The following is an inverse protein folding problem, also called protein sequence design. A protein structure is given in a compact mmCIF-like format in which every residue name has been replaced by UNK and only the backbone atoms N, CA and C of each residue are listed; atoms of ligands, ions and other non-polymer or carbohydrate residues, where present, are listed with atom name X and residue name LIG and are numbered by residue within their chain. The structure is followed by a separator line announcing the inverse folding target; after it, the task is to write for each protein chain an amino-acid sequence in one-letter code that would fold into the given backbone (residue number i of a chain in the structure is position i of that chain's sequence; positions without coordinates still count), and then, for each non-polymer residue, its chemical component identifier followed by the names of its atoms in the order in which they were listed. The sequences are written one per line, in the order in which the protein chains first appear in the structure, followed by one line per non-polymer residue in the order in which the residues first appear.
data_IF_154771823676
#
_entry.id   IF_154771823676
#
_cell.length_a   1.000
_cell.length_b   1.000
_cell.length_c   1.000
_cell.angle_alpha   90.00
_cell.angle_beta   90.00
_cell.angle_gamma   90.00
#
_symmetry.space_group_name_H-M   'P 1'
#
loop_
_entity.id
_entity.type
_entity.pdbx_description
1 polymer ?
#
# COMPACT_ATOMS: atom_id res chain seq x y z
N UNK A 1 -10.61 -7.38 -14.70
CA UNK A 1 -10.62 -6.13 -14.47
C UNK A 1 -11.67 -5.65 -13.16
N UNK A 2 -12.79 -5.89 -13.32
CA UNK A 2 -13.93 -5.97 -12.22
C UNK A 2 -13.55 -6.27 -10.62
N UNK A 3 -12.71 -7.91 -11.07
CA UNK A 3 -12.21 -8.26 -9.84
C UNK A 3 -11.32 -7.30 -8.76
N UNK A 4 -10.35 -6.56 -10.06
CA UNK A 4 -9.41 -6.20 -9.15
C UNK A 4 -9.40 -4.24 -8.51
N UNK A 5 -10.82 -4.12 -8.90
CA UNK A 5 -11.47 -3.26 -8.36
C UNK A 5 -12.21 -3.00 -7.14
N UNK A 6 -12.78 -3.94 -7.39
CA UNK A 6 -12.86 -4.97 -6.16
C UNK A 6 -12.73 -4.91 -5.35
N UNK A 7 -11.29 -5.56 -5.73
CA UNK A 7 -10.32 -6.19 -4.37
C UNK A 7 -9.18 -4.87 -3.75
N UNK A 8 -9.30 -3.73 -5.06
CA UNK A 8 -8.30 -2.79 -4.50
C UNK A 8 -9.55 -1.91 -2.82
N UNK A 9 -10.87 -1.82 -3.32
CA UNK A 9 -12.00 -1.30 -2.67
C UNK A 9 -11.50 -1.83 -1.03
N UNK A 10 -11.85 -3.69 -1.26
CA UNK A 10 -11.41 -4.24 0.04
C UNK A 10 -10.41 -3.90 0.34
N UNK A 11 -9.22 -3.99 -0.19
CA UNK A 11 -7.99 -3.37 0.52
C UNK A 11 -8.10 -1.97 1.05
N UNK A 12 -8.51 -1.09 0.57
CA UNK A 12 -8.42 0.28 1.47
C UNK A 12 -9.57 -0.24 2.39
N UNK A 13 -10.69 -0.72 2.52
CA UNK A 13 -11.32 -1.14 3.61
C UNK A 13 -10.78 -1.70 5.21
N UNK A 14 -9.49 -2.61 4.13
CA UNK A 14 -9.09 -3.14 5.53
C UNK A 14 -7.83 -2.20 6.01
N UNK A 15 -7.52 -1.56 5.15
CA UNK A 15 -5.60 -0.81 5.62
C UNK A 15 -6.16 0.57 6.19
N UNK A 16 -7.04 1.44 5.00
CA UNK A 16 -7.56 2.28 6.01
C UNK A 16 -8.83 2.38 7.24
N UNK A 17 -9.36 1.31 7.35
CA UNK A 17 -9.86 1.04 9.04
C UNK A 17 -8.61 0.94 10.02
N UNK A 18 -8.06 0.17 9.33
CA UNK A 18 -7.15 -0.50 10.69
C UNK A 18 -5.75 1.27 10.92
N UNK A 19 -5.84 1.56 9.73
CA UNK A 19 -4.82 3.39 9.69
C UNK A 19 -5.60 4.38 10.86
N UNK A 20 -6.92 4.56 10.20
CA UNK A 20 -7.98 4.94 10.85
C UNK A 20 -8.11 4.67 12.50
N UNK A 21 -7.94 3.63 12.61
CA UNK A 21 -8.67 3.35 14.29
C UNK A 21 -7.55 3.17 14.79
N UNK A 22 -6.44 2.83 14.71
CA UNK A 22 -4.71 2.52 15.18
C UNK A 22 -3.87 3.18 14.74
N UNK A 23 -3.75 3.68 13.29
CA UNK A 23 -2.82 5.02 13.29
C UNK A 23 -2.02 5.73 14.04
N UNK A 24 -2.46 6.54 14.75
CA UNK A 24 -2.14 7.39 16.26
C UNK A 24 -1.25 6.57 17.30
N UNK A 25 -1.38 4.90 16.77
CA UNK A 25 -0.50 4.00 17.74
C UNK A 25 0.36 3.61 17.53
N UNK A 26 1.07 4.06 16.35
CA UNK A 26 2.18 3.66 15.78
C UNK A 26 3.64 4.61 16.04
N UNK A 27 4.84 3.86 16.75
CA UNK A 27 5.54 4.60 17.41
C UNK A 27 6.67 5.53 16.12
N UNK A 28 7.32 6.30 16.23
CA UNK A 28 8.46 7.00 16.00
C UNK A 28 9.31 5.71 15.55
N UNK A 29 9.96 4.61 16.32
CA UNK A 29 10.53 3.76 15.78
C UNK A 29 9.97 3.12 14.44
N UNK A 30 8.64 2.68 15.09
CA UNK A 30 7.90 1.56 13.66
C UNK A 30 7.95 2.73 12.53
N UNK A 31 8.08 4.24 12.11
CA UNK A 31 7.47 4.85 11.51
C UNK A 31 8.97 4.89 10.65
N UNK A 32 10.10 4.94 11.56
CA UNK A 32 11.18 4.83 10.96
C UNK A 32 12.06 3.91 10.00
N UNK A 33 11.19 2.93 10.99
CA UNK A 33 11.34 1.45 10.20
C UNK A 33 10.60 1.29 8.71
N UNK A 34 9.46 1.98 8.75
CA UNK A 34 8.82 1.66 7.41
C UNK A 34 9.40 2.82 6.47
N UNK A 35 9.99 4.19 6.87
CA UNK A 35 10.90 4.87 5.95
C UNK A 35 11.83 3.72 5.21
N UNK A 36 12.74 3.23 6.14
CA UNK A 36 13.60 2.44 5.47
C UNK A 36 13.15 1.92 4.78
N UNK A 37 11.61 0.82 4.10
CA UNK A 37 11.32 -0.23 3.21
C UNK A 37 10.54 0.85 2.57
N UNK A 38 10.29 2.19 2.40
CA UNK A 38 10.10 3.23 1.44
C UNK A 38 11.47 3.01 0.35
N UNK A 39 12.18 3.43 1.34
CA UNK A 39 13.50 3.83 0.73
C UNK A 39 13.77 2.71 -0.72
N UNK A 40 13.47 1.20 -0.37
CA UNK A 40 13.75 0.29 -1.49
C UNK A 40 12.45 0.67 -2.53
N UNK A 41 11.29 1.08 -2.34
CA UNK A 41 10.13 1.37 -3.33
C UNK A 41 10.36 2.46 -4.08
N UNK A 42 11.56 3.49 -4.07
CA UNK A 42 11.71 4.49 -4.42
C UNK A 42 13.28 4.17 -5.48
N UNK A 43 13.33 3.26 -5.40
CA UNK A 43 14.92 2.48 -6.31
C UNK A 43 14.32 2.23 -7.51
N UNK A 44 14.78 2.47 -8.65
CA UNK A 44 14.82 2.84 -9.86
C UNK A 44 16.17 1.83 -10.49
N UNK A 45 16.25 0.91 -10.44
CA UNK A 45 17.54 0.06 -10.74
C UNK A 45 16.98 -1.70 -10.57
N UNK A 46 15.25 -1.42 -10.38
CA UNK A 46 14.68 -2.93 -10.48
C UNK A 46 13.72 -3.09 -11.66
N UNK A 47 13.33 -4.01 -11.50
CA UNK A 47 12.18 -4.55 -12.43
C UNK A 47 10.99 -4.24 -11.75
N UNK A 48 9.79 -3.80 -12.82
CA UNK A 48 8.46 -3.76 -12.12
C UNK A 48 8.23 -4.86 -10.75
N UNK A 49 8.56 -6.03 -11.15
CA UNK A 49 7.81 -7.08 -10.07
C UNK A 49 8.33 -7.06 -9.03
N UNK A 50 9.64 -6.54 -8.72
CA UNK A 50 10.45 -6.28 -7.69
C UNK A 50 9.99 -4.93 -6.78
N UNK A 51 10.30 -3.88 -7.83
CA UNK A 51 9.09 -2.89 -7.26
C UNK A 51 7.80 -3.13 -6.60
N UNK A 52 6.74 -3.44 -7.49
CA UNK A 52 5.37 -4.03 -6.77
C UNK A 52 5.91 -4.74 -5.00
N UNK A 53 6.50 -5.92 -5.14
CA UNK A 53 7.41 -6.60 -4.00
C UNK A 53 7.59 -5.84 -3.14
N UNK A 54 8.16 -4.32 -3.40
CA UNK A 54 8.85 -3.71 -2.30
C UNK A 54 7.72 -2.52 -1.53
N UNK A 55 6.48 -2.22 -2.47
CA UNK A 55 5.42 -1.62 -2.53
C UNK A 55 4.37 -2.56 -1.20
N UNK A 56 4.29 -3.87 -1.88
CA UNK A 56 3.73 -4.63 -0.71
C UNK A 56 3.92 -4.79 0.41
N UNK A 57 5.49 -4.79 0.63
CA UNK A 57 6.26 -5.14 2.24
C UNK A 57 6.20 -3.80 2.91
N UNK A 58 5.81 -2.46 1.96
CA UNK A 58 5.75 -1.46 3.35
C UNK A 58 4.57 -1.86 3.76
N UNK A 59 3.56 -1.85 2.79
CA UNK A 59 1.96 -1.74 3.00
C UNK A 59 1.70 -2.60 4.09
N UNK A 60 2.50 -3.93 4.08
CA UNK A 60 1.93 -5.47 5.00
C UNK A 60 2.77 -4.76 6.34
N UNK A 61 4.15 -4.33 6.45
CA UNK A 61 4.81 -4.06 7.57
C UNK A 61 3.70 -2.30 7.88
N UNK A 62 3.01 -1.91 7.04
CA UNK A 62 2.38 -0.69 7.97
C UNK A 62 1.29 -1.13 8.62
N UNK A 63 0.76 -1.83 7.97
CA UNK A 63 -1.12 -2.57 8.61
C UNK A 63 -0.14 -3.34 9.87
N UNK A 64 1.12 -3.65 10.12
CA UNK A 64 1.38 -4.84 10.88
C UNK A 64 1.48 -4.05 12.08
N UNK A 65 2.26 -2.80 11.78
CA UNK A 65 2.30 -1.75 12.98
C UNK A 65 1.27 -0.93 13.91
N UNK A 66 -0.15 -1.42 13.02
CA UNK A 66 -1.41 -1.43 14.01
C UNK A 66 -1.74 -1.83 15.02
N UNK A 67 -0.93 -3.33 14.95
CA UNK A 67 -1.14 -4.27 15.49
C UNK A 67 -2.31 -5.01 15.97
N UNK A 68 -3.41 -4.79 14.62
CA UNK A 68 -4.67 -6.13 14.63
C UNK A 68 -4.09 -7.36 13.84
N UNK A 69 -3.74 -8.70 14.40
CA UNK A 69 -3.68 -9.97 13.75
C UNK A 69 -5.02 -10.37 12.73
N UNK A 70 -5.80 -10.26 12.72
CA UNK A 70 -6.81 -10.34 11.51
C UNK A 70 -6.77 -9.17 10.94
N UNK A 71 -6.78 -8.29 10.70
CA UNK A 71 -6.11 -7.57 9.82
C UNK A 71 -5.27 -7.31 9.21
N UNK A 72 -4.08 -7.68 10.00
CA UNK A 72 -2.57 -8.29 8.92
C UNK A 72 -3.00 -9.49 8.15
N UNK A 73 -3.35 -10.50 8.48
CA UNK A 73 -3.74 -11.44 7.98
C UNK A 73 -4.43 -11.45 6.91
N UNK A 74 -5.70 -10.72 6.80
CA UNK A 74 -6.54 -10.50 5.36
C UNK A 74 -5.40 -9.46 4.30
N UNK A 75 -5.05 -8.35 4.59
CA UNK A 75 -4.52 -7.98 3.96
C UNK A 75 -3.37 -9.04 3.45
N UNK A 76 -2.56 -9.36 3.93
CA UNK A 76 -1.19 -10.37 3.04
C UNK A 76 -2.17 -11.32 1.91
N UNK A 77 -3.31 -12.05 2.59
CA UNK A 77 -4.24 -12.82 1.40
C UNK A 77 -4.30 -11.86 0.75
N UNK A 78 -4.86 -10.70 0.63
CA UNK A 78 -5.23 -9.32 -0.36
C UNK A 78 -4.02 -9.31 -1.25
N UNK A 79 -2.66 -8.86 -0.66
CA UNK A 79 -1.51 -8.72 -1.61
C UNK A 79 -1.11 -10.20 -2.09
N UNK A 80 -1.89 -11.17 -1.57
CA UNK A 80 -0.78 -12.28 -2.28
C UNK A 80 -2.32 -12.68 -3.77
N UNK A 81 -3.05 -12.38 -3.66
CA UNK A 81 -3.99 -12.55 -4.49
C UNK A 81 -3.88 -10.81 -5.95
N UNK A 82 -3.77 -9.84 -5.34
CA UNK A 82 -3.54 -9.17 -6.35
C UNK A 82 -1.80 -9.35 -6.87
N UNK A 83 -1.28 -9.96 -6.27
CA UNK A 83 0.32 -10.14 -6.90
C UNK A 83 -0.36 -10.85 -7.84
N UNK A 84 -0.87 -12.07 -7.92
CA UNK A 84 -0.70 -13.01 -9.43
C UNK A 84 -1.72 -12.52 -9.66
N UNK A 85 -2.62 -11.63 -9.70
CA UNK A 85 -3.54 -11.01 -10.84
C UNK A 85 -2.67 -10.29 -11.31
N UNK A 86 -1.85 -9.16 -10.81
CA UNK A 86 -0.53 -8.89 -11.74
C UNK A 86 0.14 -9.22 -12.24
N UNK A 87 0.62 -10.56 -12.22
CA UNK A 87 1.74 -11.14 -13.06
C UNK A 87 0.57 -11.93 -14.00
N UNK A 88 -0.58 -12.41 -14.09
CA UNK A 88 -1.24 -12.43 -15.20
C UNK A 88 -1.44 -11.92 -15.85
N UNK A 89 -2.02 -10.34 -16.06
CA UNK A 89 -2.36 -9.52 -17.16
C UNK A 89 -1.22 -8.19 -17.17
N UNK A 90 0.17 -8.01 -16.23
CA UNK A 90 0.81 -6.94 -16.50
C UNK A 90 2.16 -7.20 -16.60
N UNK A 91 2.66 -7.75 -16.30
CA UNK A 91 4.22 -7.97 -15.79
C UNK A 91 4.32 -8.40 -17.79
N UNK A 92 3.92 -9.01 -18.38
CA UNK A 92 4.10 -9.25 -19.69
C UNK A 92 3.87 -7.61 -20.50
N UNK A 93 3.33 -7.39 -20.14
CA UNK A 93 2.82 -5.80 -20.77
C UNK A 93 4.05 -4.65 -20.42
N UNK A 94 3.94 -3.82 -21.64
CA UNK A 94 5.48 -2.76 -21.64
C UNK A 94 5.21 -1.79 -20.54
N UNK A 95 6.47 -1.33 -20.27
CA UNK A 95 6.83 -0.97 -19.13
C UNK A 95 5.70 0.67 -18.82
N UNK A 96 5.29 1.22 -20.18
CA UNK A 96 4.74 2.38 -20.30
C UNK A 96 3.03 2.18 -19.61
N UNK A 97 3.08 1.11 -19.82
CA UNK A 97 1.36 0.63 -19.01
C UNK A 97 0.94 0.13 -18.26
N UNK A 98 2.39 -0.14 -17.22
CA UNK A 98 2.20 -0.10 -16.03
C UNK A 98 2.34 0.96 -15.20
N UNK A 99 1.86 1.92 -15.37
CA UNK A 99 1.63 3.37 -14.66
C UNK A 99 0.78 2.63 -13.41
N UNK A 100 0.54 1.95 -12.71
CA UNK A 100 -0.05 1.64 -12.02
C UNK A 100 0.86 1.51 -10.78
N UNK A 101 1.73 2.26 -11.44
CA UNK A 101 3.19 2.97 -10.01
C UNK A 101 2.49 2.92 -8.87
N UNK A 102 2.54 2.62 -7.94
CA UNK A 102 2.51 2.98 -6.73
C UNK A 102 3.31 4.24 -6.52
N UNK A 103 2.95 5.49 -6.53
CA UNK A 103 3.77 6.44 -6.10
C UNK A 103 4.09 6.72 -4.93
N UNK A 104 5.53 6.07 -4.66
CA UNK A 104 5.79 6.38 -3.52
C UNK A 104 6.10 7.80 -2.21
N UNK A 105 5.82 8.64 -3.60
CA UNK A 105 5.34 9.85 -2.74
C UNK A 105 4.65 9.64 -1.51
N UNK A 106 3.14 9.02 -2.01
CA UNK A 106 1.87 8.98 -1.02
C UNK A 106 2.77 7.86 0.27
N UNK A 107 3.45 7.34 0.15
CA UNK A 107 4.14 6.58 1.19
C UNK A 107 4.75 7.26 2.03
N UNK A 108 5.33 8.57 1.67
CA UNK A 108 6.24 9.50 2.36
C UNK A 108 5.05 10.34 3.07
N UNK A 109 4.04 10.81 2.35
CA UNK A 109 2.88 11.53 2.76
C UNK A 109 2.07 10.67 3.62
N UNK A 110 2.02 9.54 3.93
CA UNK A 110 1.15 9.00 4.61
C UNK A 110 2.08 8.92 6.30
N UNK A 111 3.30 8.28 6.19
CA UNK A 111 4.11 8.39 6.77
C UNK A 111 4.44 9.62 7.66
N UNK A 112 4.55 10.99 6.75
CA UNK A 112 4.47 12.40 7.26
C UNK A 112 2.97 12.71 8.75
N UNK A 113 1.98 12.40 8.06
CA UNK A 113 0.48 11.86 8.59
C UNK A 113 0.49 11.48 10.03
N UNK A 114 1.13 10.19 10.03
CA UNK A 114 1.25 9.36 10.92
C UNK A 114 2.32 10.06 11.93
N UNK A 115 3.01 10.74 11.74
CA UNK A 115 4.46 11.56 12.37
C UNK A 115 3.19 12.67 13.38
N UNK A 116 2.39 13.23 13.28
CA UNK A 116 1.79 14.22 13.22
C UNK A 116 0.58 13.30 13.64
N UNK A 117 0.21 12.25 14.00
CA UNK A 117 -0.97 11.66 15.12
C UNK A 117 -2.07 11.84 13.91
N UNK A 118 -2.36 12.17 12.66
CA UNK A 118 -3.21 12.50 12.34
C UNK A 118 -3.78 11.67 11.04
N UNK A 119 -4.26 10.33 11.81
CA UNK A 119 -5.12 9.51 10.97
C UNK A 119 -5.88 9.54 10.35
N UNK A 120 -6.90 10.60 10.29
CA UNK A 120 -7.28 10.78 9.22
C UNK A 120 -6.88 11.21 7.64
N UNK A 121 -5.83 12.00 8.24
CA UNK A 121 -4.85 12.26 7.06
C UNK A 121 -4.28 11.54 6.22
N UNK A 122 -3.82 10.21 7.46
CA UNK A 122 -3.22 9.05 6.84
C UNK A 122 -3.90 8.14 5.66
N UNK A 123 -5.30 8.45 6.02
CA UNK A 123 -6.18 7.62 5.49
C UNK A 123 -6.27 8.52 3.83
N UNK A 124 -6.71 9.19 4.50
CA UNK A 124 -7.08 10.32 2.43
C UNK A 124 -5.76 9.80 1.61
N UNK A 125 -3.86 10.08 2.40
CA UNK A 125 -2.93 9.54 1.47
C UNK A 125 -3.17 8.19 0.88
N UNK A 126 -3.23 7.28 2.12
CA UNK A 126 -3.49 5.73 1.48
C UNK A 126 -4.52 5.58 0.20
N UNK A 127 -5.47 6.31 0.01
CA UNK A 127 -6.71 6.21 -0.66
C UNK A 127 -5.89 6.71 -2.15
N UNK A 128 -5.08 7.89 -2.02
CA UNK A 128 -4.66 7.97 -3.28
C UNK A 128 -3.25 7.38 -3.66
N UNK A 129 -2.84 6.50 -2.62
CA UNK A 129 -1.96 5.75 -2.94
C UNK A 129 -2.41 4.66 -3.73
N UNK A 130 -3.38 4.12 -3.69
CA UNK A 130 -4.10 3.05 -3.97
C UNK A 130 -4.62 3.31 -5.03
N UNK A 131 -4.57 4.60 -5.84
CA UNK A 131 -5.96 5.12 -6.80
C UNK A 131 -7.12 5.24 -6.54
N UNK A 132 -7.88 5.87 -7.31
CA UNK A 132 -9.52 6.17 -7.35
C UNK A 132 -10.03 4.62 -8.25
N UNK A 133 -9.72 4.05 -7.45
CA UNK A 133 -10.58 2.35 -7.71
C UNK A 133 -12.26 2.65 -7.77
N UNK A 134 -12.72 3.37 -7.64
CA UNK A 134 -14.29 4.45 -8.26
C UNK A 134 -14.42 4.80 -9.49
N UNK A 135 -12.90 5.09 -10.23
CA UNK A 135 -13.15 5.77 -11.55
C UNK A 135 -12.74 5.23 -12.95
N UNK A 136 -12.01 3.53 -12.28
CA UNK A 136 -11.73 2.51 -13.02
C UNK A 136 -12.73 1.56 -13.49
N UNK A 137 -13.27 2.54 -14.52
CA UNK A 137 -14.32 1.61 -15.37
C UNK A 137 -14.06 0.74 -16.65
#
# INVERSE_FOLDING_TARGET
MDDIREMLEFRYCLEGGALLNRGNRITEHQIDELEKLNQECLRDDVTPREHWMANLAFHVALIHACGNDYIDQQVKNCMGWLTRAYAQFRWGVDKQELHMSCDCRHHKAILGALREKNSAKAVKMLKQDLGDFTLLK
#
